data_IF_059430999231
#
_entry.id   IF_059430999231
#
_cell.length_a   1.000
_cell.length_b   1.000
_cell.length_c   1.000
_cell.angle_alpha   90.00
_cell.angle_beta   90.00
_cell.angle_gamma   90.00
#
_symmetry.space_group_name_H-M   'P 1'
#
loop_
_entity.id
_entity.type
_entity.pdbx_description
1 polymer ?
#
# COMPACT_ATOMS: atom_id res chain seq x y z
N UNK A 1 -74.67 98.61 88.89
CA UNK A 1 -75.23 100.30 88.69
C UNK A 1 -75.20 100.20 87.18
N UNK A 2 -76.26 100.64 86.56
CA UNK A 2 -76.17 101.02 84.87
C UNK A 2 -76.23 100.62 84.26
N UNK A 3 -77.32 99.43 84.03
CA UNK A 3 -78.39 100.39 82.42
C UNK A 3 -77.60 100.46 80.87
N UNK A 4 -78.28 99.90 79.72
CA UNK A 4 -78.65 100.31 78.85
C UNK A 4 -78.40 99.24 77.93
N UNK A 5 -79.47 98.28 77.14
CA UNK A 5 -80.46 98.62 76.10
C UNK A 5 -80.09 99.21 74.83
N UNK A 6 -80.98 98.04 73.79
CA UNK A 6 -81.00 97.76 72.19
C UNK A 6 -79.78 97.86 71.41
N UNK A 7 -80.05 97.28 70.10
CA UNK A 7 -80.95 97.25 69.54
C UNK A 7 -80.33 96.38 67.66
N UNK A 8 -81.36 95.45 67.50
CA UNK A 8 -81.32 94.95 65.85
C UNK A 8 -80.42 94.31 65.74
N UNK A 9 -81.05 92.78 64.81
CA UNK A 9 -82.04 92.50 63.92
C UNK A 9 -80.82 92.09 62.31
N UNK A 10 -80.48 91.03 62.18
CA UNK A 10 -81.23 90.82 60.43
C UNK A 10 -79.50 90.55 59.81
N UNK A 11 -79.33 89.17 59.50
CA UNK A 11 -79.47 88.43 57.74
C UNK A 11 -78.42 87.37 58.06
N UNK A 12 -78.35 86.22 57.42
CA UNK A 12 -77.96 85.32 56.02
C UNK A 12 -76.87 85.08 56.03
N UNK A 13 -76.78 83.48 56.46
CA UNK A 13 -76.86 82.29 55.09
C UNK A 13 -75.84 81.98 54.71
N UNK A 14 -75.18 80.75 54.25
CA UNK A 14 -74.16 79.96 53.85
C UNK A 14 -73.03 79.93 54.55
N UNK A 15 -72.79 78.56 55.22
CA UNK A 15 -72.14 77.69 54.51
C UNK A 15 -72.57 76.42 55.08
N UNK A 16 -73.38 75.45 54.64
CA UNK A 16 -73.58 73.89 55.12
C UNK A 16 -74.29 73.33 53.81
N UNK A 17 -72.97 73.01 52.92
CA UNK A 17 -72.80 72.40 51.64
C UNK A 17 -71.76 71.72 52.02
N UNK A 18 -70.58 71.29 52.18
CA UNK A 18 -69.44 70.92 51.82
C UNK A 18 -69.38 69.38 52.47
N UNK A 19 -70.66 68.45 52.64
CA UNK A 19 -69.77 67.21 51.40
C UNK A 19 -68.85 66.31 52.55
N UNK A 20 -69.34 65.22 53.59
CA UNK A 20 -69.91 64.51 53.36
C UNK A 20 -69.74 63.17 51.90
N UNK A 21 -68.30 63.62 51.42
CA UNK A 21 -67.89 63.06 50.29
C UNK A 21 -66.59 62.57 50.78
N UNK A 22 -65.79 62.27 51.31
CA UNK A 22 -65.22 61.50 51.65
C UNK A 22 -65.07 60.44 52.10
N UNK A 23 -66.12 59.69 52.37
CA UNK A 23 -66.64 58.05 53.00
C UNK A 23 -67.00 57.73 51.79
N UNK A 24 -67.49 57.63 50.55
CA UNK A 24 -67.98 56.80 49.59
C UNK A 24 -67.25 56.75 47.92
N UNK A 25 -66.03 57.47 47.73
CA UNK A 25 -65.35 57.67 47.08
C UNK A 25 -63.91 56.98 46.71
N UNK A 26 -63.39 56.28 47.80
CA UNK A 26 -62.28 55.75 48.15
C UNK A 26 -62.26 53.85 48.00
N UNK A 27 -63.71 53.49 47.50
CA UNK A 27 -64.08 51.88 47.66
C UNK A 27 -64.00 52.09 45.88
N UNK A 28 -64.63 52.56 45.22
CA UNK A 28 -64.71 52.59 43.48
C UNK A 28 -63.37 52.25 42.90
N UNK A 29 -62.52 53.20 43.64
CA UNK A 29 -61.01 53.31 42.49
C UNK A 29 -59.90 52.20 43.01
N UNK A 30 -60.58 51.82 44.26
CA UNK A 30 -59.44 50.83 45.11
C UNK A 30 -60.04 49.32 44.19
N UNK A 31 -61.29 49.62 44.02
CA UNK A 31 -61.86 47.63 43.61
C UNK A 31 -61.87 48.01 42.26
N UNK A 32 -61.99 48.94 41.44
CA UNK A 32 -61.05 48.97 40.02
C UNK A 32 -59.65 48.65 39.81
N UNK A 33 -59.40 48.90 40.35
CA UNK A 33 -57.47 48.82 40.31
C UNK A 33 -57.41 47.61 41.07
N UNK A 34 -57.95 46.99 41.72
CA UNK A 34 -57.99 45.25 42.76
C UNK A 34 -58.47 44.45 41.67
N UNK A 35 -59.78 44.70 40.44
CA UNK A 35 -59.83 43.79 39.85
C UNK A 35 -58.95 43.52 38.32
N UNK A 36 -58.48 45.05 37.99
CA UNK A 36 -57.47 44.91 36.94
C UNK A 36 -56.31 44.14 37.52
N UNK A 37 -55.79 44.52 38.52
CA UNK A 37 -54.37 43.55 38.97
C UNK A 37 -54.97 42.47 39.38
N UNK A 38 -55.91 41.79 39.32
CA UNK A 38 -56.04 40.55 39.73
C UNK A 38 -56.50 39.86 38.38
N UNK A 39 -57.00 40.15 37.59
CA UNK A 39 -57.33 39.68 36.41
C UNK A 39 -55.57 39.91 35.29
N UNK A 40 -54.47 40.62 35.91
CA UNK A 40 -53.48 40.74 35.24
C UNK A 40 -52.66 39.76 35.88
N UNK A 41 -52.89 39.14 37.49
CA UNK A 41 -52.47 37.97 37.93
C UNK A 41 -52.43 37.00 37.36
N UNK A 42 -53.69 37.22 37.11
CA UNK A 42 -54.88 35.50 36.84
C UNK A 42 -53.75 35.20 34.98
N UNK A 43 -53.96 36.33 34.11
CA UNK A 43 -53.22 35.83 32.94
C UNK A 43 -51.46 35.71 32.83
N UNK A 44 -50.35 36.39 34.09
CA UNK A 44 -49.14 36.18 34.38
C UNK A 44 -49.04 34.47 34.55
N UNK A 45 -50.10 33.96 35.61
CA UNK A 45 -50.41 33.06 36.62
C UNK A 45 -50.47 31.84 34.62
N UNK A 46 -51.50 32.09 34.28
CA UNK A 46 -52.04 31.59 33.11
C UNK A 46 -50.85 31.14 32.11
N UNK A 47 -50.07 32.21 31.33
CA UNK A 47 -48.73 32.23 31.16
C UNK A 47 -47.57 31.46 31.88
N UNK A 48 -47.13 31.75 33.21
CA UNK A 48 -46.63 31.33 33.21
C UNK A 48 -46.80 29.57 33.67
N UNK A 49 -48.12 29.21 33.77
CA UNK A 49 -48.58 27.63 33.87
C UNK A 49 -48.08 27.04 32.09
N UNK A 50 -48.13 28.06 31.22
CA UNK A 50 -48.02 27.56 29.61
C UNK A 50 -46.92 27.38 29.42
N UNK A 51 -45.40 28.56 30.00
CA UNK A 51 -44.39 28.58 29.66
C UNK A 51 -43.44 27.28 30.44
N UNK A 52 -43.93 26.75 31.87
CA UNK A 52 -43.89 25.60 32.29
C UNK A 52 -44.08 24.12 31.63
N UNK A 53 -45.38 24.16 30.92
CA UNK A 53 -45.23 22.91 29.83
C UNK A 53 -44.58 23.44 28.82
N UNK A 54 -44.17 24.47 28.27
CA UNK A 54 -43.25 24.47 26.85
C UNK A 54 -41.83 23.93 27.45
N UNK A 55 -41.32 24.70 28.74
CA UNK A 55 -40.09 24.01 29.15
C UNK A 55 -40.00 22.83 29.17
N UNK A 56 -41.31 22.13 30.13
CA UNK A 56 -40.76 20.64 29.96
C UNK A 56 -41.26 19.68 28.71
N UNK A 57 -41.75 20.63 27.87
CA UNK A 57 -41.94 19.47 26.13
C UNK A 57 -40.61 19.72 25.96
N UNK A 58 -39.44 21.11 25.44
CA UNK A 58 -38.62 21.00 25.07
C UNK A 58 -37.23 20.58 26.19
N UNK A 59 -37.16 20.10 27.43
CA UNK A 59 -36.80 19.26 28.17
C UNK A 59 -36.60 17.68 27.21
N UNK A 60 -38.14 17.60 27.29
CA UNK A 60 -38.11 15.89 26.82
C UNK A 60 -37.98 15.87 25.31
N UNK A 61 -38.25 16.90 24.58
CA UNK A 61 -36.76 16.79 22.91
C UNK A 61 -35.76 16.42 22.99
N UNK A 62 -34.91 17.89 23.92
CA UNK A 62 -33.68 17.87 24.04
C UNK A 62 -32.92 16.56 24.86
N UNK A 63 -33.81 15.95 25.31
CA UNK A 63 -33.43 14.13 26.23
C UNK A 63 -33.51 13.17 24.60
N UNK A 64 -34.73 13.26 24.29
CA UNK A 64 -34.96 12.59 23.21
C UNK A 64 -33.86 12.52 22.10
N UNK A 65 -33.28 13.95 21.80
CA UNK A 65 -31.68 14.09 20.72
C UNK A 65 -30.55 14.02 21.46
N UNK A 66 -30.58 13.98 22.86
CA UNK A 66 -29.23 13.53 23.15
C UNK A 66 -29.01 11.71 22.90
N UNK A 67 -30.30 11.03 23.14
CA UNK A 67 -30.31 9.84 23.40
C UNK A 67 -30.10 9.36 21.80
N UNK A 68 -30.25 9.96 21.02
CA UNK A 68 -30.30 9.91 19.43
C UNK A 68 -28.69 10.21 19.23
N UNK A 69 -28.38 10.87 19.74
CA UNK A 69 -26.39 11.20 19.66
C UNK A 69 -25.61 10.22 19.97
N UNK A 70 -26.03 9.95 21.40
CA UNK A 70 -25.43 9.12 21.51
C UNK A 70 -25.61 7.40 20.78
N UNK A 71 -26.61 7.20 20.49
CA UNK A 71 -26.64 6.39 19.73
C UNK A 71 -26.10 5.92 18.00
N UNK A 72 -26.19 7.55 17.55
CA UNK A 72 -25.29 7.86 16.62
C UNK A 72 -23.89 7.55 16.54
N UNK A 73 -23.61 8.03 18.00
CA UNK A 73 -21.87 8.15 18.26
C UNK A 73 -21.58 6.56 18.13
N UNK A 74 -21.93 5.86 18.92
CA UNK A 74 -22.08 4.40 19.40
C UNK A 74 -21.73 3.92 17.59
N UNK A 75 -22.67 3.76 17.15
CA UNK A 75 -22.72 3.98 15.67
C UNK A 75 -21.65 3.93 14.81
N UNK A 76 -20.86 5.32 15.29
CA UNK A 76 -20.19 5.58 13.96
C UNK A 76 -18.78 5.42 14.68
N UNK A 77 -18.70 4.94 15.67
CA UNK A 77 -17.41 4.37 16.70
C UNK A 77 -17.46 3.30 16.30
N UNK A 78 -18.26 2.33 16.11
CA UNK A 78 -18.48 0.72 15.88
C UNK A 78 -17.76 0.99 14.60
N UNK A 79 -18.31 1.77 13.14
CA UNK A 79 -18.45 1.88 11.81
C UNK A 79 -16.92 2.41 12.03
N UNK A 80 -16.43 3.25 12.19
CA UNK A 80 -14.77 3.42 12.13
C UNK A 80 -14.17 1.93 12.82
N UNK A 81 -13.77 1.47 13.85
CA UNK A 81 -13.53 0.23 14.09
C UNK A 81 -13.12 -1.09 13.09
N UNK A 82 -14.44 -1.16 11.94
CA UNK A 82 -14.87 -1.69 11.75
C UNK A 82 -14.01 -1.29 10.38
N UNK A 83 -14.02 0.06 9.63
CA UNK A 83 -12.91 0.63 8.57
C UNK A 83 -11.82 0.27 8.73
N UNK A 84 -11.27 0.72 9.94
CA UNK A 84 -9.65 0.54 10.63
C UNK A 84 -9.37 -1.33 9.98
N UNK A 85 -10.00 -2.25 10.97
CA UNK A 85 -10.10 -3.38 10.57
C UNK A 85 -9.79 -4.02 9.01
N UNK A 86 -10.76 -3.54 8.19
CA UNK A 86 -10.73 -4.05 6.95
C UNK A 86 -9.31 -3.12 6.39
N UNK A 87 -9.62 -2.04 6.36
CA UNK A 87 -7.64 -1.45 6.28
C UNK A 87 -6.59 -1.92 6.62
N UNK A 88 -6.33 -2.64 7.84
CA UNK A 88 -5.12 -3.35 8.06
C UNK A 88 -5.41 -4.75 7.43
N UNK A 89 -6.33 -5.41 7.00
CA UNK A 89 -6.51 -6.43 6.06
C UNK A 89 -6.09 -6.45 4.98
N UNK A 90 -6.93 -5.32 4.43
CA UNK A 90 -6.32 -4.97 3.22
C UNK A 90 -4.50 -4.97 2.99
N UNK A 91 -4.20 -4.32 3.87
CA UNK A 91 -2.81 -4.38 3.73
C UNK A 91 -1.96 -5.16 3.58
N UNK A 92 -2.85 -6.02 4.85
CA UNK A 92 -1.95 -7.44 5.31
C UNK A 92 -1.72 -8.41 4.01
N UNK A 93 -3.16 -8.52 2.64
CA UNK A 93 -3.66 -9.30 2.26
C UNK A 93 -2.62 -8.50 0.94
N UNK A 94 -2.34 -7.72 0.83
CA UNK A 94 -1.37 -6.69 -0.46
C UNK A 94 0.17 -7.18 -0.14
N UNK A 95 0.42 -7.21 0.88
CA UNK A 95 2.09 -7.40 1.30
C UNK A 95 2.17 -9.28 1.11
N UNK A 96 1.05 -10.06 1.48
CA UNK A 96 1.10 -11.36 0.92
C UNK A 96 1.14 -11.22 -0.35
N UNK A 97 0.52 -10.82 -1.53
CA UNK A 97 0.30 -11.08 -2.60
C UNK A 97 2.02 -10.47 -3.46
N UNK A 98 2.62 -9.53 -2.69
CA UNK A 98 3.76 -8.71 -3.02
C UNK A 98 5.01 -10.07 -3.06
N UNK A 99 4.77 -10.62 -1.82
CA UNK A 99 5.71 -11.63 -1.27
C UNK A 99 5.61 -12.96 -2.48
N UNK A 100 4.23 -13.31 -2.78
CA UNK A 100 4.13 -14.35 -3.29
C UNK A 100 4.62 -14.44 -5.11
N UNK A 101 4.47 -12.85 -5.60
CA UNK A 101 5.10 -12.55 -6.92
C UNK A 101 6.53 -12.57 -6.51
N UNK A 102 7.14 -12.02 -5.95
CA UNK A 102 8.33 -12.32 -5.71
C UNK A 102 8.63 -13.39 -5.36
N UNK A 103 8.41 -14.74 -4.64
CA UNK A 103 8.56 -16.10 -4.65
C UNK A 103 8.54 -16.53 -6.14
N UNK A 104 7.21 -16.19 -6.79
CA UNK A 104 6.79 -16.42 -8.23
C UNK A 104 8.42 -16.51 -9.15
N UNK A 105 8.58 -15.34 -9.09
CA UNK A 105 9.60 -14.56 -9.84
C UNK A 105 11.20 -15.03 -9.33
N UNK A 106 11.49 -15.31 -8.25
CA UNK A 106 12.64 -16.53 -7.87
C UNK A 106 12.51 -17.50 -8.55
N UNK A 107 11.15 -18.61 -8.33
CA UNK A 107 11.19 -19.86 -8.87
C UNK A 107 11.36 -19.91 -10.37
N UNK A 108 10.69 -18.60 -11.08
CA UNK A 108 10.76 -18.93 -12.48
C UNK A 108 11.89 -18.57 -12.96
N UNK A 109 12.79 -17.65 -12.52
CA UNK A 109 14.42 -17.67 -12.58
C UNK A 109 14.92 -18.90 -12.60
N UNK A 110 14.85 -19.62 -11.55
CA UNK A 110 15.69 -20.53 -11.05
C UNK A 110 15.27 -21.49 -12.19
N UNK A 111 14.18 -22.16 -12.25
CA UNK A 111 13.26 -22.90 -13.69
C UNK A 111 14.43 -22.66 -15.29
N UNK A 112 14.59 -21.36 -15.56
CA UNK A 112 15.28 -20.96 -16.67
C UNK A 112 16.57 -21.29 -16.54
N UNK A 113 17.15 -20.87 -15.08
CA UNK A 113 18.78 -21.52 -14.97
C UNK A 113 18.93 -22.88 -15.14
N UNK A 114 17.67 -23.85 -14.60
CA UNK A 114 17.93 -25.10 -14.81
C UNK A 114 18.11 -26.01 -16.47
N UNK A 115 17.13 -25.19 -17.03
CA UNK A 115 17.11 -25.22 -18.43
C UNK A 115 18.77 -24.84 -19.19
N UNK A 116 19.37 -23.90 -18.69
CA UNK A 116 20.63 -23.88 -19.12
C UNK A 116 21.47 -24.58 -18.70
N UNK A 117 21.46 -25.00 -17.83
CA UNK A 117 22.36 -26.04 -16.58
C UNK A 117 22.27 -27.61 -17.46
N UNK A 118 20.58 -27.60 -18.22
CA UNK A 118 20.50 -29.24 -18.76
C UNK A 118 21.84 -28.96 -20.10
N UNK A 119 21.43 -27.77 -20.75
CA UNK A 119 22.33 -27.78 -21.79
C UNK A 119 23.96 -28.19 -21.47
N UNK A 120 24.25 -27.21 -20.58
CA UNK A 120 25.45 -26.77 -20.23
C UNK A 120 26.29 -28.67 -19.65
N UNK A 121 25.39 -29.15 -19.20
CA UNK A 121 25.63 -30.69 -18.87
C UNK A 121 25.70 -32.13 -20.04
N UNK A 122 25.01 -31.60 -21.05
CA UNK A 122 25.03 -32.39 -22.59
C UNK A 122 26.17 -32.15 -22.86
N UNK A 123 26.87 -30.14 -23.13
CA UNK A 123 27.85 -30.21 -23.72
C UNK A 123 29.75 -30.77 -22.70
N UNK A 124 29.46 -30.70 -21.18
CA UNK A 124 30.13 -31.20 -20.30
C UNK A 124 30.72 -32.69 -20.77
N UNK A 125 29.01 -33.34 -20.78
CA UNK A 125 29.58 -35.24 -21.34
C UNK A 125 30.31 -35.13 -22.46
N UNK A 126 29.91 -34.14 -23.78
CA UNK A 126 30.67 -34.67 -24.84
C UNK A 126 31.85 -33.94 -24.82
N UNK A 127 32.32 -32.81 -24.17
CA UNK A 127 33.56 -32.67 -24.20
C UNK A 127 34.79 -33.73 -23.73
N UNK A 128 34.18 -34.27 -22.04
CA UNK A 128 34.97 -34.92 -21.96
C UNK A 128 35.42 -36.23 -22.41
N UNK A 129 34.81 -36.50 -23.81
CA UNK A 129 35.43 -37.88 -24.66
C UNK A 129 36.66 -37.49 -25.02
N UNK A 130 37.38 -38.21 -25.10
CA UNK A 130 38.57 -38.13 -26.17
C UNK A 130 38.22 -38.32 -27.25
N UNK A 131 39.11 -36.77 -27.83
CA UNK A 131 38.91 -36.83 -29.32
C UNK A 131 39.24 -37.91 -30.55
N UNK A 132 38.18 -38.35 -31.88
CA UNK A 132 38.66 -39.37 -32.67
C UNK A 132 39.57 -39.04 -32.67
N UNK A 133 40.88 -40.41 -33.78
CA UNK A 133 41.88 -40.32 -33.92
C UNK A 133 41.60 -40.34 -35.73
N UNK A 134 40.46 -40.69 -36.48
CA UNK A 134 40.36 -40.63 -37.63
C UNK A 134 39.27 -39.37 -37.77
N UNK A 135 40.14 -38.36 -39.11
CA UNK A 135 40.06 -37.15 -39.22
C UNK A 135 38.51 -36.81 -39.59
N UNK A 136 37.64 -37.80 -40.52
CA UNK A 136 36.06 -37.57 -40.46
C UNK A 136 35.80 -37.89 -38.92
N UNK A 137 35.80 -38.57 -38.70
CA UNK A 137 34.98 -38.62 -37.21
C UNK A 137 35.11 -37.70 -35.97
N UNK A 138 36.83 -37.18 -36.12
CA UNK A 138 36.69 -36.13 -35.22
C UNK A 138 36.26 -34.52 -35.75
N UNK A 139 36.20 -34.36 -37.22
CA UNK A 139 35.52 -33.21 -37.71
C UNK A 139 33.82 -33.35 -37.04
N UNK A 140 33.18 -34.65 -37.26
CA UNK A 140 31.71 -35.04 -36.65
C UNK A 140 31.86 -34.57 -35.37
N UNK A 141 32.42 -35.05 -34.53
CA UNK A 141 32.59 -34.59 -33.45
C UNK A 141 33.03 -33.27 -32.87
N UNK A 142 33.65 -32.61 -33.43
CA UNK A 142 34.04 -31.48 -32.99
C UNK A 142 32.91 -30.12 -33.92
N UNK A 143 31.82 -30.79 -34.64
CA UNK A 143 30.89 -30.55 -34.85
C UNK A 143 29.79 -30.52 -34.46
N UNK A 144 29.17 -31.42 -33.70
CA UNK A 144 28.53 -31.56 -32.46
C UNK A 144 28.81 -30.97 -31.23
N UNK A 145 29.83 -30.72 -30.83
CA UNK A 145 30.33 -30.09 -29.85
C UNK A 145 30.05 -28.50 -29.78
N UNK A 146 30.48 -28.27 -31.36
CA UNK A 146 30.19 -26.86 -31.75
C UNK A 146 28.38 -26.68 -30.92
N UNK A 147 27.64 -27.49 -32.00
CA UNK A 147 26.27 -27.57 -31.91
C UNK A 147 25.92 -26.99 -30.25
N UNK A 148 26.21 -28.52 -29.20
CA UNK A 148 25.72 -27.95 -28.04
C UNK A 148 26.91 -26.81 -27.55
N UNK A 149 27.38 -26.62 -28.02
CA UNK A 149 27.88 -25.65 -27.61
C UNK A 149 27.63 -23.92 -27.65
N UNK A 150 27.20 -24.01 -28.98
CA UNK A 150 25.85 -22.76 -29.42
C UNK A 150 24.65 -23.17 -28.40
N UNK A 151 24.26 -23.84 -28.40
CA UNK A 151 22.81 -23.99 -27.52
C UNK A 151 23.02 -24.07 -26.32
N UNK A 152 23.94 -24.41 -25.60
CA UNK A 152 24.49 -23.98 -24.09
C UNK A 152 24.52 -22.48 -24.08
N UNK A 153 25.82 -22.17 -24.75
CA UNK A 153 26.43 -20.33 -24.96
C UNK A 153 26.55 -19.76 -26.39
N UNK A 154 25.72 -19.30 -27.08
CA UNK A 154 26.25 -19.04 -28.44
C UNK A 154 27.49 -18.41 -28.28
N UNK A 155 28.36 -17.65 -27.37
CA UNK A 155 29.66 -17.45 -27.50
C UNK A 155 30.49 -18.55 -27.38
N UNK A 156 30.32 -19.42 -27.34
CA UNK A 156 31.58 -21.02 -27.56
C UNK A 156 31.10 -21.11 -28.85
N UNK A 157 30.31 -20.83 -29.30
CA UNK A 157 30.26 -21.09 -30.75
C UNK A 157 32.11 -20.83 -32.07
N UNK A 158 32.39 -19.65 -31.67
CA UNK A 158 33.60 -19.21 -32.21
C UNK A 158 34.54 -20.22 -31.68
N UNK A 159 34.68 -20.07 -30.22
CA UNK A 159 36.07 -21.01 -29.88
C UNK A 159 35.82 -22.30 -30.61
N UNK A 160 34.71 -22.99 -30.55
CA UNK A 160 35.01 -24.21 -31.13
C UNK A 160 34.44 -24.47 -32.75
N UNK A 161 34.58 -23.28 -33.68
CA UNK A 161 35.09 -23.40 -34.97
C UNK A 161 36.36 -23.13 -34.88
N UNK A 162 37.24 -22.88 -34.15
CA UNK A 162 38.47 -22.51 -34.24
C UNK A 162 39.69 -24.02 -34.00
N UNK A 163 38.55 -24.49 -33.64
CA UNK A 163 38.91 -26.17 -33.37
C UNK A 163 38.94 -26.94 -34.94
N UNK A 164 37.71 -26.73 -35.27
CA UNK A 164 37.73 -27.23 -36.54
C UNK A 164 38.91 -26.57 -37.11
N UNK A 165 38.93 -25.15 -37.50
CA UNK A 165 39.92 -24.70 -38.61
C UNK A 165 41.04 -25.01 -38.60
N UNK A 166 41.39 -25.56 -36.74
CA UNK A 166 43.11 -26.30 -36.50
C UNK A 166 42.92 -27.44 -36.78
N UNK A 167 42.34 -28.06 -36.68
CA UNK A 167 41.93 -29.78 -37.17
C UNK A 167 42.74 -30.17 -38.72
N UNK A 168 42.55 -29.40 -39.61
CA UNK A 168 43.25 -29.59 -40.88
C UNK A 168 45.12 -29.82 -40.87
N UNK A 169 45.26 -29.31 -40.20
CA UNK A 169 47.29 -29.49 -40.37
C UNK A 169 47.60 -30.15 -38.93
N UNK A 170 46.69 -30.24 -38.13
CA UNK A 170 46.93 -31.45 -36.85
C UNK A 170 47.09 -32.90 -38.18
N UNK A 171 45.54 -33.04 -38.58
CA UNK A 171 45.27 -34.69 -39.03
C UNK A 171 46.43 -34.55 -40.79
N UNK A 172 46.72 -33.35 -41.00
CA UNK A 172 48.06 -33.54 -42.47
C UNK A 172 49.17 -34.20 -41.78
N UNK A 173 49.98 -33.57 -40.42
CA UNK A 173 50.84 -33.57 -40.06
C UNK A 173 50.98 -35.42 -39.74
N UNK A 174 49.33 -35.44 -38.82
CA UNK A 174 49.35 -36.74 -38.33
C UNK A 174 49.58 -37.99 -39.58
N UNK A 175 48.81 -38.29 -40.42
CA UNK A 175 48.76 -38.67 -41.77
C UNK A 175 50.07 -38.95 -42.27
N UNK A 176 50.89 -37.77 -42.79
CA UNK A 176 52.52 -38.05 -42.74
C UNK A 176 52.89 -39.11 -42.76
N UNK A 177 53.87 -39.70 -43.19
CA UNK A 177 55.45 -40.99 -42.70
C UNK A 177 56.32 -39.78 -42.83
N UNK A 178 57.00 -40.37 -41.57
CA UNK A 178 58.46 -38.89 -41.63
C UNK A 178 59.02 -39.98 -41.33
N UNK A 179 60.71 -39.75 -41.63
CA UNK A 179 61.63 -40.37 -42.14
C UNK A 179 62.64 -40.75 -40.21
N UNK A 180 62.33 -39.83 -39.76
CA UNK A 180 62.65 -39.53 -38.17
C UNK A 180 61.80 -38.88 -37.55
N UNK A 181 61.58 -39.25 -35.85
CA UNK A 181 61.32 -37.87 -35.39
C UNK A 181 61.59 -36.88 -34.98
N UNK A 182 62.68 -36.11 -35.40
CA UNK A 182 63.12 -35.28 -35.61
C UNK A 182 62.49 -34.17 -36.44
N UNK A 183 62.42 -34.84 -37.19
CA UNK A 183 61.32 -34.67 -38.96
C UNK A 183 60.13 -34.12 -38.68
N UNK A 184 59.81 -34.95 -37.92
CA UNK A 184 57.58 -35.22 -37.47
C UNK A 184 57.91 -34.03 -37.03
N UNK A 185 58.88 -33.57 -35.75
CA UNK A 185 58.74 -32.98 -34.47
C UNK A 185 59.32 -31.47 -34.93
N UNK A 186 60.22 -31.41 -36.10
CA UNK A 186 60.29 -30.12 -36.38
C UNK A 186 58.90 -29.52 -37.74
N UNK A 187 58.43 -30.63 -38.82
CA UNK A 187 57.14 -30.26 -39.15
C UNK A 187 55.60 -29.97 -38.30
N UNK A 188 55.93 -30.70 -37.30
CA UNK A 188 54.49 -30.21 -36.26
C UNK A 188 54.58 -28.57 -35.64
N UNK A 189 55.84 -27.91 -35.34
CA UNK A 189 55.83 -26.51 -35.07
C UNK A 189 55.76 -25.39 -36.26
N UNK A 190 56.53 -26.43 -37.51
CA UNK A 190 56.34 -25.27 -38.88
C UNK A 190 54.52 -25.41 -39.43
N UNK A 191 53.94 -26.76 -39.03
CA UNK A 191 52.55 -26.64 -39.91
C UNK A 191 51.49 -25.99 -39.20
N UNK A 192 52.03 -25.70 -37.66
CA UNK A 192 51.09 -25.33 -36.75
C UNK A 192 49.97 -26.17 -36.29
N UNK A 193 50.62 -27.58 -36.47
CA UNK A 193 49.76 -28.92 -35.57
C UNK A 193 49.57 -29.38 -34.87
N UNK A 194 50.18 -28.25 -33.39
CA UNK A 194 49.62 -27.82 -32.15
C UNK A 194 49.11 -27.29 -31.64
N UNK A 195 48.12 -26.17 -32.69
CA UNK A 195 47.34 -25.60 -32.32
C UNK A 195 45.90 -26.06 -32.32
N UNK A 196 46.08 -27.28 -32.90
CA UNK A 196 44.32 -27.86 -32.84
C UNK A 196 44.50 -28.14 -30.98
N UNK A 197 45.40 -29.03 -30.46
CA UNK A 197 45.58 -29.18 -28.93
C UNK A 197 45.34 -28.03 -28.43
N UNK A 198 46.18 -26.81 -28.86
CA UNK A 198 45.81 -25.26 -27.57
C UNK A 198 44.32 -24.94 -28.14
N UNK A 199 43.94 -24.91 -28.89
CA UNK A 199 42.03 -24.83 -29.29
C UNK A 199 41.46 -25.42 -28.42
N UNK A 200 41.72 -26.85 -28.26
CA UNK A 200 41.06 -27.57 -27.76
C UNK A 200 41.18 -27.67 -26.32
N UNK A 201 41.97 -27.18 -25.74
CA UNK A 201 42.24 -26.96 -24.25
C UNK A 201 41.74 -25.26 -23.96
N UNK A 202 41.75 -24.29 -24.53
CA UNK A 202 41.58 -23.09 -24.72
C UNK A 202 39.97 -23.06 -24.75
N UNK A 203 39.06 -23.94 -25.10
CA UNK A 203 37.25 -24.23 -25.63
C UNK A 203 37.31 -24.38 -24.13
N UNK A 204 37.82 -25.72 -24.07
CA UNK A 204 37.51 -26.33 -22.75
C UNK A 204 37.73 -25.52 -21.13
N UNK A 205 38.61 -24.91 -20.71
CA UNK A 205 38.89 -23.82 -19.78
C UNK A 205 37.53 -23.01 -19.99
N UNK A 206 36.92 -22.45 -21.62
CA UNK A 206 36.33 -21.20 -21.77
C UNK A 206 34.71 -21.77 -20.99
N UNK A 207 34.43 -23.09 -21.64
CA UNK A 207 33.39 -24.12 -21.03
C UNK A 207 33.00 -24.17 -19.36
N UNK A 208 34.33 -24.52 -19.32
CA UNK A 208 34.19 -24.67 -18.12
C UNK A 208 33.99 -23.29 -16.54
N UNK A 209 34.80 -22.28 -17.11
CA UNK A 209 34.54 -20.99 -16.84
C UNK A 209 33.53 -20.17 -17.03
N UNK A 210 32.78 -20.35 -18.28
CA UNK A 210 31.14 -20.31 -18.58
C UNK A 210 30.17 -20.98 -17.35
N UNK A 211 30.46 -22.12 -16.86
CA UNK A 211 29.93 -23.11 -16.45
C UNK A 211 29.55 -22.24 -14.64
N UNK A 212 31.35 -21.63 -14.50
CA UNK A 212 31.07 -21.43 -12.92
C UNK A 212 30.56 -20.59 -12.72
N UNK A 213 30.70 -19.07 -13.59
CA UNK A 213 29.58 -17.66 -13.64
C UNK A 213 28.03 -18.09 -13.85
N UNK A 214 27.67 -19.42 -14.20
CA UNK A 214 26.41 -19.71 -14.19
C UNK A 214 26.39 -20.13 -12.89
N UNK A 215 26.64 -21.00 -12.40
CA UNK A 215 26.54 -21.70 -10.96
C UNK A 215 26.44 -20.56 -10.12
N UNK A 216 27.72 -19.80 -10.00
CA UNK A 216 27.46 -18.49 -8.82
C UNK A 216 26.37 -17.81 -9.02
N UNK A 217 25.84 -17.35 -10.29
CA UNK A 217 24.61 -16.49 -10.43
C UNK A 217 23.28 -17.48 -10.03
N UNK A 218 23.20 -18.43 -10.19
CA UNK A 218 21.91 -19.39 -9.43
C UNK A 218 22.37 -19.55 -8.18
N UNK A 219 23.33 -19.40 -7.41
CA UNK A 219 23.80 -19.59 -6.06
C UNK A 219 23.21 -18.25 -5.29
N UNK A 220 23.82 -16.88 -6.22
CA UNK A 220 22.98 -15.85 -5.76
C UNK A 220 21.81 -15.81 -5.68
N UNK A 221 20.93 -16.33 -6.39
CA UNK A 221 19.90 -16.36 -6.91
C UNK A 221 19.23 -16.68 -5.50
N UNK A 222 19.56 -18.07 -5.21
CA UNK A 222 18.67 -18.92 -3.94
C UNK A 222 19.22 -18.42 -2.89
N UNK A 223 20.25 -17.69 -2.73
CA UNK A 223 20.75 -17.03 -1.29
C UNK A 223 20.06 -15.48 -0.86
N UNK A 224 19.59 -15.24 -1.74
CA UNK A 224 18.67 -13.94 -1.67
C UNK A 224 17.46 -13.97 -1.77
#
# INVERSE_FOLDING_TARGET
MLRKKHCALLRFATIFAASLFIFSGCSLSRESADVTNKKTIETIQEELAQVQTDLLKEQSERKALEDELASLTETLTIRTGMLEGLLAQSQATEQLLTQKENESQVFSSIRNSIDLLANDRLLLIEIRKEPPLERNNATKHWRNIKLLATQSDPTLSRPASRILDASDAFFSWREKTFSSQEEATTDFFTTGAGTYRDEIEDFKKKVLFMLILRLDAIIQQTDS
#
